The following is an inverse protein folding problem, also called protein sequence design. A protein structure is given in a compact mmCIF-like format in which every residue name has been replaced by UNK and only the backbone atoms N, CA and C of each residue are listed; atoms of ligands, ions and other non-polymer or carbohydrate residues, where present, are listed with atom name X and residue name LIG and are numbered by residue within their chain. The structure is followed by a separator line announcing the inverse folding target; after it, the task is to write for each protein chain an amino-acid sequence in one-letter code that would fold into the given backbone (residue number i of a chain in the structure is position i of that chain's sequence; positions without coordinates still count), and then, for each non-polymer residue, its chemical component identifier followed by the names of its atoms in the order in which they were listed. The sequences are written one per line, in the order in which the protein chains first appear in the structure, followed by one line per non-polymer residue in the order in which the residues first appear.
data_IF_365063720114
#
_entry.id   IF_365063720114
#
_cell.length_a   1.000
_cell.length_b   1.000
_cell.length_c   1.000
_cell.angle_alpha   90.00
_cell.angle_beta   90.00
_cell.angle_gamma   90.00
#
_symmetry.space_group_name_H-M   'P 1'
#
loop_
_entity.id
_entity.type
_entity.pdbx_description
1 polymer ?
#
# COMPACT_ATOMS: atom_id res chain seq x y z
N UNK A 1 16.69 -30.68 77.91
CA UNK A 1 15.93 -31.79 78.72
C UNK A 1 15.35 -31.06 79.61
N UNK A 2 15.14 -31.16 80.93
CA UNK A 2 14.93 -30.61 82.30
C UNK A 2 16.16 -29.97 82.94
N UNK A 3 15.32 -28.94 83.37
CA UNK A 3 16.45 -27.58 84.22
C UNK A 3 16.81 -28.33 85.43
N UNK A 4 18.06 -28.41 85.96
CA UNK A 4 18.56 -28.90 87.33
C UNK A 4 18.31 -27.79 88.55
N UNK A 5 17.39 -28.18 89.30
CA UNK A 5 17.42 -26.86 90.35
C UNK A 5 17.99 -27.67 91.54
N UNK A 6 18.75 -26.42 92.09
CA UNK A 6 19.60 -26.39 93.38
C UNK A 6 18.52 -25.93 94.65
N UNK A 7 18.10 -26.87 95.34
CA UNK A 7 17.52 -26.49 96.56
C UNK A 7 18.17 -26.40 97.63
N UNK A 8 17.96 -24.69 98.22
CA UNK A 8 18.89 -24.03 99.34
C UNK A 8 18.70 -24.54 100.63
N UNK A 9 17.66 -25.35 100.90
CA UNK A 9 17.11 -25.80 102.23
C UNK A 9 16.19 -25.24 102.91
N UNK A 10 15.19 -25.46 103.52
CA UNK A 10 14.38 -24.09 104.86
C UNK A 10 14.65 -23.50 105.56
N UNK A 11 15.85 -23.43 105.84
CA UNK A 11 16.37 -22.70 106.68
C UNK A 11 18.31 -22.51 106.85
N UNK A 12 19.00 -22.13 107.49
CA UNK A 12 20.26 -21.96 107.27
C UNK A 12 21.00 -23.41 108.03
N UNK A 13 21.73 -24.01 107.43
CA UNK A 13 22.32 -24.99 107.73
C UNK A 13 21.28 -26.49 108.87
N UNK A 14 20.37 -26.06 107.24
CA UNK A 14 19.04 -27.57 107.57
C UNK A 14 19.74 -28.91 107.46
N UNK A 15 20.41 -28.72 106.27
CA UNK A 15 20.85 -30.15 105.90
C UNK A 15 20.37 -31.00 104.86
N UNK A 16 18.81 -29.97 104.46
CA UNK A 16 17.91 -30.53 103.50
C UNK A 16 18.42 -29.52 102.02
N UNK A 17 19.11 -29.14 101.91
CA UNK A 17 19.24 -28.67 100.48
C UNK A 17 20.18 -29.33 99.80
N UNK A 18 20.32 -29.34 98.41
CA UNK A 18 21.13 -29.94 97.60
C UNK A 18 22.64 -29.67 98.11
N UNK A 19 23.60 -30.69 98.00
CA UNK A 19 25.27 -30.56 98.71
C UNK A 19 25.93 -29.54 97.22
N UNK A 20 26.89 -28.89 97.98
CA UNK A 20 27.39 -27.32 97.57
C UNK A 20 27.88 -28.43 96.25
N UNK A 21 28.66 -29.56 95.65
CA UNK A 21 29.42 -29.95 94.53
C UNK A 21 28.37 -30.44 93.78
N UNK A 22 27.57 -30.93 93.96
CA UNK A 22 26.45 -31.67 93.45
C UNK A 22 25.58 -30.01 92.63
N UNK A 23 25.34 -28.98 93.31
CA UNK A 23 24.89 -27.81 92.83
C UNK A 23 26.27 -27.27 91.75
N UNK A 24 26.98 -27.35 92.10
CA UNK A 24 28.04 -26.77 91.14
C UNK A 24 27.69 -27.80 89.77
N UNK A 25 27.90 -28.96 89.95
CA UNK A 25 27.88 -29.91 88.94
C UNK A 25 26.53 -29.33 88.06
N UNK A 26 25.17 -29.39 88.90
CA UNK A 26 23.68 -28.62 88.32
C UNK A 26 24.12 -27.58 87.47
N UNK A 27 24.96 -26.69 87.79
CA UNK A 27 25.49 -25.26 87.36
C UNK A 27 26.14 -25.57 86.33
N UNK A 28 26.65 -26.41 85.87
CA UNK A 28 28.05 -26.77 84.58
C UNK A 28 26.77 -27.72 83.57
N UNK A 29 25.92 -28.39 84.10
CA UNK A 29 25.31 -28.94 83.28
C UNK A 29 24.12 -28.18 82.68
N UNK A 30 23.42 -27.32 83.37
CA UNK A 30 22.66 -26.34 82.79
C UNK A 30 23.32 -25.44 81.92
N UNK A 31 24.63 -24.93 81.86
CA UNK A 31 25.29 -24.16 81.02
C UNK A 31 25.66 -24.46 79.59
N UNK A 32 26.20 -25.75 79.71
CA UNK A 32 26.43 -26.74 79.12
C UNK A 32 25.54 -26.89 77.99
N UNK A 33 23.98 -27.14 78.67
CA UNK A 33 22.51 -27.01 78.10
C UNK A 33 22.30 -25.66 77.07
N UNK A 34 22.72 -24.93 78.09
CA UNK A 34 22.36 -23.72 77.39
C UNK A 34 23.36 -23.17 75.80
N UNK A 35 24.66 -23.41 76.40
CA UNK A 35 25.78 -23.47 74.98
C UNK A 35 25.19 -23.66 74.28
N UNK A 36 25.09 -25.32 74.04
CA UNK A 36 24.89 -26.25 72.99
C UNK A 36 23.77 -25.72 72.42
N UNK A 37 22.44 -25.29 73.05
CA UNK A 37 21.27 -25.14 72.15
C UNK A 37 21.32 -23.45 71.64
N UNK A 38 22.51 -22.68 72.00
CA UNK A 38 22.30 -21.45 71.59
C UNK A 38 23.12 -21.53 70.27
N UNK A 39 24.17 -22.47 70.40
CA UNK A 39 25.27 -22.30 69.35
C UNK A 39 24.47 -23.48 68.16
N UNK A 40 23.83 -24.45 68.49
CA UNK A 40 23.21 -25.62 68.07
C UNK A 40 24.88 -26.61 67.79
N UNK A 41 25.58 -26.94 68.73
CA UNK A 41 26.42 -27.62 68.68
C UNK A 41 26.63 -28.10 70.45
N UNK A 42 27.21 -29.73 69.98
CA UNK A 42 27.17 -30.64 70.88
C UNK A 42 28.37 -30.05 71.73
N UNK A 43 28.63 -30.05 73.26
CA UNK A 43 29.94 -29.34 74.10
C UNK A 43 30.35 -27.93 73.41
N UNK A 44 29.49 -27.12 73.09
CA UNK A 44 30.24 -25.76 72.73
C UNK A 44 30.67 -25.12 74.31
N UNK A 45 32.16 -24.25 74.24
CA UNK A 45 32.72 -23.88 75.02
C UNK A 45 32.79 -21.94 74.55
N UNK A 46 32.39 -21.75 73.44
CA UNK A 46 32.15 -20.35 73.07
C UNK A 46 30.65 -19.91 72.68
N UNK A 47 30.34 -19.01 72.56
CA UNK A 47 28.46 -18.65 71.77
C UNK A 47 29.01 -17.96 70.91
N UNK A 48 28.09 -18.09 69.51
CA UNK A 48 28.32 -17.77 68.27
C UNK A 48 28.16 -16.13 68.11
N UNK A 49 28.46 -15.58 67.33
CA UNK A 49 28.30 -14.00 67.41
C UNK A 49 27.04 -13.35 66.97
N UNK A 50 26.43 -14.83 65.81
CA UNK A 50 24.73 -14.18 66.02
C UNK A 50 24.13 -15.21 66.19
N UNK A 51 23.01 -15.73 66.50
CA UNK A 51 22.20 -17.08 66.89
C UNK A 51 21.92 -17.73 65.81
N UNK A 52 22.01 -18.92 65.33
CA UNK A 52 21.35 -19.47 64.49
C UNK A 52 19.58 -19.39 64.24
N UNK A 53 19.17 -18.84 62.79
CA UNK A 53 18.04 -19.04 62.27
C UNK A 53 17.03 -19.75 62.97
N UNK A 54 17.65 -21.29 63.09
CA UNK A 54 16.93 -22.61 63.56
C UNK A 54 16.65 -23.03 65.01
N UNK A 55 17.32 -21.85 65.96
CA UNK A 55 17.38 -21.36 67.22
C UNK A 55 17.03 -20.04 67.59
N UNK A 56 16.01 -19.45 66.65
CA UNK A 56 15.61 -18.23 67.06
C UNK A 56 16.36 -16.60 66.52
N UNK A 57 16.95 -16.88 65.74
CA UNK A 57 18.33 -15.96 65.28
C UNK A 57 17.55 -14.84 64.23
N UNK A 58 16.38 -14.53 64.09
CA UNK A 58 15.89 -13.41 64.05
C UNK A 58 14.81 -12.85 64.81
N UNK A 59 15.10 -13.29 65.91
CA UNK A 59 14.41 -12.33 67.10
C UNK A 59 12.83 -12.65 67.33
N UNK A 60 12.02 -12.98 66.37
CA UNK A 60 10.71 -12.88 66.10
C UNK A 60 10.46 -14.12 66.66
N UNK A 61 9.26 -13.64 67.63
CA UNK A 61 7.87 -14.74 68.14
C UNK A 61 6.71 -14.94 67.19
N UNK A 62 6.64 -14.36 65.56
CA UNK A 62 5.44 -14.68 64.89
C UNK A 62 6.83 -14.76 63.56
N UNK A 63 5.90 -15.62 61.88
CA UNK A 63 6.83 -15.25 60.79
C UNK A 63 6.46 -13.95 60.43
N UNK A 64 5.76 -13.51 60.81
CA UNK A 64 5.49 -11.85 60.01
C UNK A 64 6.91 -10.98 60.22
N UNK A 65 7.39 -10.66 61.86
CA UNK A 65 8.27 -10.54 62.41
C UNK A 65 9.57 -11.31 61.66
N UNK A 66 9.43 -12.32 61.70
CA UNK A 66 10.74 -13.23 61.72
C UNK A 66 11.14 -12.62 59.64
N UNK A 67 10.18 -12.47 59.17
CA UNK A 67 10.26 -11.95 57.77
C UNK A 67 10.65 -10.52 57.66
N UNK A 68 10.12 -9.58 58.60
CA UNK A 68 10.87 -8.40 58.60
C UNK A 68 12.17 -8.07 58.81
N UNK A 69 12.90 -9.06 59.98
CA UNK A 69 14.03 -8.83 60.51
C UNK A 69 14.81 -9.22 59.54
N UNK A 70 14.35 -10.03 58.72
CA UNK A 70 15.18 -10.90 57.30
C UNK A 70 15.39 -9.59 56.40
N UNK A 71 14.52 -8.48 56.38
CA UNK A 71 14.74 -7.70 55.12
C UNK A 71 13.39 -8.39 53.84
N UNK A 72 12.63 -9.15 54.55
CA UNK A 72 12.14 -9.97 53.05
C UNK A 72 11.10 -9.18 52.74
N UNK A 73 10.35 -8.49 51.97
CA UNK A 73 9.86 -7.53 51.45
C UNK A 73 8.26 -8.43 50.94
N UNK A 74 7.36 -7.42 50.33
CA UNK A 74 5.84 -8.22 50.54
C UNK A 74 5.80 -9.44 49.26
N UNK A 75 6.83 -9.82 48.43
CA UNK A 75 7.23 -11.18 47.40
C UNK A 75 7.10 -12.42 48.41
N UNK A 76 7.68 -12.64 49.60
CA UNK A 76 7.61 -13.05 50.34
C UNK A 76 6.44 -13.74 50.91
N UNK A 77 5.09 -13.38 50.73
CA UNK A 77 3.97 -13.68 51.03
C UNK A 77 2.58 -13.44 50.00
N UNK A 78 3.24 -13.25 49.21
CA UNK A 78 2.52 -13.22 47.55
C UNK A 78 1.91 -14.75 47.21
N UNK A 79 0.76 -15.69 47.11
CA UNK A 79 0.99 -16.91 46.67
C UNK A 79 1.05 -16.57 44.84
N UNK A 80 1.65 -17.87 44.57
CA UNK A 80 1.59 -18.10 43.19
C UNK A 80 0.34 -18.25 42.44
N UNK A 81 0.20 -17.79 40.90
CA UNK A 81 -0.86 -18.22 40.50
C UNK A 81 -0.95 -19.84 40.29
N UNK A 82 -2.07 -20.33 40.60
CA UNK A 82 -2.71 -21.96 40.08
C UNK A 82 -2.65 -22.34 39.16
N UNK A 83 -3.25 -21.81 38.30
CA UNK A 83 -3.28 -22.23 36.54
C UNK A 83 -2.83 -21.37 35.55
N UNK A 84 -2.73 -21.74 34.13
CA UNK A 84 -2.51 -20.88 32.87
C UNK A 84 -3.93 -19.62 33.13
N UNK A 85 -5.01 -20.05 33.84
CA UNK A 85 -6.26 -19.26 33.47
C UNK A 85 -6.98 -18.21 35.08
N UNK A 86 -5.80 -18.26 35.88
CA UNK A 86 -5.75 -17.87 36.86
C UNK A 86 -5.83 -16.10 37.31
N UNK A 87 -7.07 -15.62 36.94
CA UNK A 87 -7.30 -14.17 37.46
C UNK A 87 -7.40 -13.48 38.47
N UNK A 88 -6.77 -14.17 39.44
CA UNK A 88 -7.13 -13.82 41.00
C UNK A 88 -5.88 -12.62 41.34
N UNK A 89 -6.50 -11.53 41.53
CA UNK A 89 -5.56 -10.33 41.61
C UNK A 89 -4.55 -10.62 43.13
N UNK A 90 -3.59 -9.60 43.07
CA UNK A 90 -2.68 -9.73 44.17
C UNK A 90 -1.61 -11.48 44.06
N UNK A 91 -1.92 -11.73 42.73
CA UNK A 91 -0.65 -13.21 42.81
C UNK A 91 0.85 -12.92 42.14
N UNK A 92 1.65 -13.82 42.60
CA UNK A 92 2.67 -13.83 41.76
C UNK A 92 2.60 -14.47 40.48
N UNK A 93 3.49 -13.95 39.40
CA UNK A 93 2.99 -14.74 38.35
C UNK A 93 3.92 -16.00 38.03
N UNK A 94 3.88 -17.15 37.70
CA UNK A 94 4.54 -18.61 37.62
C UNK A 94 4.32 -18.35 36.01
N UNK A 95 5.89 -18.81 35.64
CA UNK A 95 6.44 -19.56 34.47
C UNK A 95 5.10 -19.84 33.46
N UNK A 96 4.67 -20.02 32.46
CA UNK A 96 3.58 -20.60 31.47
C UNK A 96 2.30 -19.84 31.96
N UNK A 97 1.99 -19.20 33.04
CA UNK A 97 0.93 -19.01 33.61
C UNK A 97 0.36 -17.83 32.33
N UNK A 98 -1.12 -17.72 31.55
CA UNK A 98 -1.26 -16.96 30.63
C UNK A 98 -0.38 -17.14 29.39
N UNK A 99 0.21 -18.27 29.04
CA UNK A 99 1.28 -18.80 28.10
C UNK A 99 2.75 -17.32 28.39
N UNK A 100 3.07 -16.77 29.04
CA UNK A 100 3.76 -16.12 29.82
C UNK A 100 5.23 -17.13 29.79
N UNK A 101 6.06 -16.58 29.09
CA UNK A 101 7.45 -17.26 29.26
C UNK A 101 7.23 -18.86 29.37
N UNK A 102 6.37 -19.41 28.93
CA UNK A 102 5.83 -20.74 27.83
C UNK A 102 4.78 -20.56 27.63
N UNK A 103 4.78 -20.39 26.10
CA UNK A 103 3.57 -20.74 25.06
C UNK A 103 2.47 -21.51 25.09
N UNK A 104 1.04 -21.24 25.78
CA UNK A 104 -0.01 -22.39 25.62
C UNK A 104 -0.41 -22.55 24.11
N UNK A 105 -0.21 -24.00 23.92
CA UNK A 105 -1.20 -24.52 22.67
C UNK A 105 -2.43 -24.08 22.89
N UNK A 106 -3.20 -23.70 21.70
CA UNK A 106 -4.38 -23.61 21.55
C UNK A 106 -5.38 -25.01 22.35
N UNK A 107 -4.83 -26.27 21.49
CA UNK A 107 -5.34 -27.29 21.77
C UNK A 107 -5.50 -27.44 23.74
N UNK A 108 -4.50 -27.05 24.40
CA UNK A 108 -4.22 -27.16 25.78
C UNK A 108 -5.59 -26.65 26.53
N UNK A 109 -5.84 -25.29 25.82
CA UNK A 109 -7.65 -24.85 26.15
C UNK A 109 -8.42 -25.39 25.64
N UNK A 110 -8.25 -25.55 24.88
CA UNK A 110 -9.76 -26.33 24.02
C UNK A 110 -8.95 -27.58 23.13
N UNK A 111 -9.41 -29.17 23.04
CA UNK A 111 -8.97 -29.99 22.48
C UNK A 111 -9.43 -29.98 21.16
N UNK A 112 -10.65 -29.06 20.80
CA UNK A 112 -10.99 -29.53 19.20
C UNK A 112 -10.42 -28.19 18.11
N UNK A 113 -8.59 -27.49 19.32
CA UNK A 113 -8.48 -26.73 18.30
C UNK A 113 -8.90 -25.01 18.18
N UNK A 114 -10.21 -25.08 18.10
CA UNK A 114 -11.25 -24.61 17.66
C UNK A 114 -10.80 -22.90 18.21
N UNK A 115 -10.57 -21.43 17.70
CA UNK A 115 -9.94 -20.36 18.20
C UNK A 115 -11.65 -19.80 19.02
N UNK A 116 -12.27 -19.96 18.60
CA UNK A 116 -13.95 -19.61 19.09
C UNK A 116 -13.81 -19.84 20.98
N UNK A 117 -13.23 -20.68 20.81
CA UNK A 117 -13.46 -21.49 22.57
C UNK A 117 -12.50 -21.05 23.25
N UNK A 118 -11.26 -20.05 22.46
CA UNK A 118 -10.18 -19.34 23.80
C UNK A 118 -10.58 -18.20 23.72
N UNK A 119 -11.06 -18.49 24.64
CA UNK A 119 -11.30 -16.75 25.29
C UNK A 119 -10.81 -16.08 27.06
N UNK A 120 -10.52 -17.21 27.07
CA UNK A 120 -9.22 -16.70 28.39
C UNK A 120 -8.21 -15.47 28.12
N UNK A 121 -8.00 -14.46 28.92
CA UNK A 121 -6.74 -13.61 28.03
C UNK A 121 -5.47 -14.78 28.59
N UNK A 122 -4.79 -14.15 27.22
CA UNK A 122 -3.45 -14.94 27.63
C UNK A 122 -2.66 -14.35 25.96
N UNK A 123 -1.47 -15.84 26.18
CA UNK A 123 -0.89 -15.69 24.84
C UNK A 123 -1.10 -16.97 24.78
N UNK A 124 -1.43 -17.63 23.21
CA UNK A 124 -1.21 -19.10 22.97
C UNK A 124 -0.94 -19.17 21.46
N UNK A 125 -0.71 -20.18 21.05
CA UNK A 125 0.09 -20.64 19.60
C UNK A 125 -0.57 -21.81 19.12
N UNK A 126 -0.25 -21.80 17.69
CA UNK A 126 -0.56 -22.79 16.98
C UNK A 126 0.87 -23.68 16.56
N UNK A 127 1.43 -24.67 16.59
CA UNK A 127 2.74 -24.95 16.35
C UNK A 127 2.37 -25.89 14.97
N UNK A 128 1.01 -26.74 14.59
CA UNK A 128 1.58 -27.13 13.28
C UNK A 128 0.25 -26.42 12.91
N UNK A 129 1.40 -26.94 11.46
CA UNK A 129 0.06 -26.85 10.17
C UNK A 129 -0.92 -27.11 9.86
N UNK A 130 -1.06 -28.41 10.42
CA UNK A 130 -2.48 -29.21 10.39
C UNK A 130 -3.48 -29.08 11.07
N UNK A 131 -3.40 -28.15 12.50
CA UNK A 131 -4.41 -27.78 12.99
C UNK A 131 -4.72 -26.26 13.12
N UNK A 132 -4.39 -25.55 12.15
CA UNK A 132 -4.27 -24.27 11.50
C UNK A 132 -5.52 -24.02 10.38
N UNK A 133 -6.85 -24.15 10.61
CA UNK A 133 -7.77 -24.56 9.46
C UNK A 133 -8.66 -23.53 10.04
N UNK A 134 -9.58 -23.36 8.27
CA UNK A 134 -10.48 -22.33 8.69
C UNK A 134 -11.68 -22.92 9.23
N UNK A 135 -12.38 -24.11 8.98
CA UNK A 135 -13.09 -24.79 10.02
C UNK A 135 -12.73 -24.55 11.28
N UNK A 136 -11.75 -24.87 11.75
CA UNK A 136 -11.25 -24.10 13.36
C UNK A 136 -11.25 -22.28 13.62
N UNK A 137 -11.99 -21.88 12.68
CA UNK A 137 -11.83 -20.59 12.88
C UNK A 137 -10.42 -20.02 12.72
N UNK A 138 -9.31 -20.19 12.48
CA UNK A 138 -8.26 -19.45 11.66
C UNK A 138 -8.27 -18.36 10.65
N UNK A 139 -8.04 -17.30 10.94
CA UNK A 139 -7.40 -16.39 9.74
C UNK A 139 -7.05 -17.15 8.24
N UNK A 140 -6.38 -18.19 8.30
CA UNK A 140 -5.63 -18.48 7.52
C UNK A 140 -5.25 -19.78 7.59
N UNK A 141 -5.60 -20.73 6.84
CA UNK A 141 -5.06 -22.31 7.15
C UNK A 141 -3.60 -22.52 6.76
N UNK A 142 -3.45 -23.77 7.01
CA UNK A 142 -1.80 -24.06 6.70
C UNK A 142 -0.41 -23.21 7.40
N UNK A 143 -1.16 -22.70 9.00
CA UNK A 143 -0.31 -21.74 9.08
C UNK A 143 -0.02 -21.98 10.56
N UNK A 144 1.20 -21.96 11.29
CA UNK A 144 1.58 -22.20 12.10
C UNK A 144 1.86 -20.54 13.06
N UNK A 145 1.65 -19.97 13.92
CA UNK A 145 1.06 -18.47 14.66
C UNK A 145 1.09 -18.28 16.12
N UNK A 146 0.95 -17.13 16.79
CA UNK A 146 0.64 -16.75 17.84
C UNK A 146 -0.59 -15.85 17.84
N UNK A 147 -1.27 -16.43 18.88
CA UNK A 147 -2.76 -16.20 19.02
C UNK A 147 -2.35 -15.36 19.98
N UNK A 148 -3.25 -14.04 20.48
CA UNK A 148 -3.09 -12.67 22.06
C UNK A 148 -4.37 -12.89 21.93
N UNK A 149 -5.23 -13.17 23.01
CA UNK A 149 -5.98 -13.04 23.39
C UNK A 149 -6.28 -12.19 24.48
N UNK A 150 -7.51 -10.89 24.53
CA UNK A 150 -7.84 -10.05 25.58
C UNK A 150 -9.40 -9.31 25.66
N UNK A 151 -9.33 -9.30 27.20
CA UNK A 151 -10.38 -8.71 27.62
C UNK A 151 -10.84 -7.62 27.88
N UNK A 152 -11.52 -6.58 28.29
CA UNK A 152 -11.90 -5.37 28.88
C UNK A 152 -12.08 -5.84 30.67
N UNK A 153 -11.54 -5.10 31.13
CA UNK A 153 -11.07 -5.28 32.53
C UNK A 153 -13.06 -4.82 33.24
N UNK A 154 -13.33 -5.79 33.91
CA UNK A 154 -14.83 -6.17 34.62
C UNK A 154 -15.51 -6.88 34.35
N UNK A 155 -16.65 -7.00 34.30
CA UNK A 155 -17.58 -8.24 34.25
C UNK A 155 -18.19 -8.72 32.69
N UNK A 156 -17.64 -7.97 31.96
CA UNK A 156 -18.46 -7.97 30.61
C UNK A 156 -17.61 -9.24 29.72
N UNK A 157 -18.43 -9.52 28.34
CA UNK A 157 -18.53 -10.89 27.82
C UNK A 157 -17.39 -10.38 26.94
N UNK A 158 -16.65 -9.43 26.59
CA UNK A 158 -16.03 -8.66 25.46
C UNK A 158 -14.68 -9.27 25.29
N UNK A 159 -14.35 -9.81 24.09
CA UNK A 159 -12.95 -10.44 24.00
C UNK A 159 -12.42 -10.15 22.85
N UNK A 160 -11.11 -9.72 22.44
CA UNK A 160 -10.47 -9.40 21.04
C UNK A 160 -9.33 -10.95 21.05
N UNK A 161 -9.05 -11.03 19.86
CA UNK A 161 -8.38 -11.77 19.53
C UNK A 161 -7.24 -11.46 18.32
N UNK A 162 -6.26 -11.40 18.64
CA UNK A 162 -5.33 -10.92 17.47
C UNK A 162 -4.40 -12.12 17.28
N UNK A 163 -4.14 -12.31 15.90
CA UNK A 163 -3.35 -13.45 15.52
C UNK A 163 -2.30 -13.12 14.16
N UNK A 164 -1.13 -14.38 14.80
CA UNK A 164 0.15 -13.72 13.87
C UNK A 164 0.45 -14.96 13.23
N UNK A 165 0.13 -15.28 12.35
CA UNK A 165 1.04 -16.44 11.44
C UNK A 165 2.33 -16.36 11.51
N UNK A 166 3.16 -17.12 11.87
CA UNK A 166 5.05 -17.20 11.75
C UNK A 166 5.20 -17.80 10.29
N UNK A 167 4.76 -18.68 9.88
CA UNK A 167 5.35 -19.31 8.66
C UNK A 167 5.56 -18.29 7.49
N UNK A 168 6.56 -18.82 7.13
CA UNK A 168 7.29 -18.01 5.81
C UNK A 168 6.58 -18.05 4.69
N UNK A 169 6.47 -16.87 4.06
CA UNK A 169 5.90 -16.51 2.59
C UNK A 169 5.45 -15.06 2.90
N UNK A 170 3.68 -14.89 1.82
CA UNK A 170 3.18 -14.01 1.72
C UNK A 170 2.55 -13.80 2.77
N UNK A 171 2.06 -14.42 3.78
CA UNK A 171 1.06 -14.21 5.23
C UNK A 171 2.28 -14.28 6.40
N UNK A 172 3.21 -14.30 6.09
CA UNK A 172 4.37 -13.99 7.40
C UNK A 172 4.23 -12.76 7.73
N UNK A 173 4.09 -12.70 9.41
CA UNK A 173 3.89 -11.53 10.18
C UNK A 173 2.73 -10.54 9.55
N UNK A 174 1.50 -10.95 9.16
CA UNK A 174 0.36 -10.22 8.94
C UNK A 174 -0.16 -10.33 10.04
N UNK A 175 -0.81 -8.99 10.51
CA UNK A 175 -1.74 -8.75 12.06
C UNK A 175 -2.97 -9.38 11.58
N UNK A 176 -3.76 -10.02 12.42
CA UNK A 176 -5.12 -10.27 11.92
C UNK A 176 -6.00 -10.25 13.23
N UNK A 177 -7.33 -9.47 13.38
CA UNK A 177 -7.89 -9.30 14.94
C UNK A 177 -9.20 -9.60 14.57
N UNK A 178 -9.94 -9.83 15.66
CA UNK A 178 -11.52 -9.44 15.55
C UNK A 178 -11.91 -9.80 17.15
N UNK A 179 -13.07 -9.49 17.07
CA UNK A 179 -13.30 -9.25 18.26
C UNK A 179 -15.31 -9.93 18.16
N UNK A 180 -15.31 -10.47 19.74
CA UNK A 180 -16.78 -10.97 20.29
C UNK A 180 -17.74 -9.69 21.17
N UNK A 181 -18.21 -9.77 21.53
CA UNK A 181 -18.96 -9.23 22.88
C UNK A 181 -19.72 -10.23 23.84
N UNK A 182 -20.05 -11.29 23.36
CA UNK A 182 -20.69 -12.65 24.24
C UNK A 182 -19.71 -13.94 24.10
N UNK A 183 -18.72 -13.83 24.77
CA UNK A 183 -18.16 -14.64 25.21
C UNK A 183 -17.92 -16.09 23.88
N UNK A 184 -17.54 -15.53 23.02
CA UNK A 184 -17.11 -16.15 21.99
C UNK A 184 -18.04 -16.75 21.13
N UNK A 185 -19.45 -16.59 21.23
CA UNK A 185 -20.45 -17.38 21.19
C UNK A 185 -20.95 -16.64 19.61
N UNK A 186 -20.45 -14.94 19.43
CA UNK A 186 -20.46 -15.06 17.99
C UNK A 186 -19.39 -13.64 17.93
N UNK A 187 -18.69 -13.99 17.10
CA UNK A 187 -17.38 -13.88 16.64
C UNK A 187 -17.74 -12.32 15.34
N UNK A 188 -16.78 -11.24 15.40
CA UNK A 188 -17.05 -10.62 14.04
C UNK A 188 -16.25 -11.21 13.07
N UNK A 189 -15.95 -11.26 11.75
CA UNK A 189 -15.12 -11.65 10.92
C UNK A 189 -13.41 -11.43 10.97
N UNK A 190 -12.46 -12.25 10.90
CA UNK A 190 -11.34 -11.84 10.97
C UNK A 190 -10.98 -10.56 9.53
N UNK A 191 -10.75 -9.25 10.27
CA UNK A 191 -9.78 -8.35 9.90
C UNK A 191 -7.87 -8.17 9.64
N UNK A 192 -7.63 -8.15 8.53
CA UNK A 192 -6.27 -8.31 8.56
C UNK A 192 -5.98 -6.79 8.51
N UNK A 193 -4.77 -6.63 8.75
CA UNK A 193 -4.13 -5.43 9.01
C UNK A 193 -3.28 -4.97 7.68
N UNK A 194 -2.89 -4.30 7.22
CA UNK A 194 -2.20 -4.11 5.64
C UNK A 194 -0.71 -3.03 6.62
N UNK A 195 -0.11 -3.49 6.81
CA UNK A 195 1.56 -2.62 6.86
C UNK A 195 1.92 -2.09 5.87
N UNK A 196 2.50 -1.14 5.81
CA UNK A 196 3.41 -0.25 4.71
C UNK A 196 4.51 -1.33 3.82
N UNK A 197 4.76 -2.50 4.60
CA UNK A 197 6.05 -2.85 4.37
C UNK A 197 5.78 -4.37 4.08
N UNK A 198 4.01 -4.43 3.82
CA UNK A 198 3.18 -5.79 3.40
C UNK A 198 3.67 -5.99 2.02
N UNK A 199 3.92 -6.89 0.72
CA UNK A 199 4.03 -7.20 -0.20
C UNK A 199 2.50 -6.55 -1.26
N UNK A 200 1.51 -6.92 -0.27
CA UNK A 200 0.26 -6.22 -0.90
C UNK A 200 0.32 -4.98 -0.84
N UNK A 201 0.51 -4.32 0.04
CA UNK A 201 1.05 -2.81 -0.22
C UNK A 201 1.80 -1.95 -1.05
N UNK A 202 3.17 -2.99 -0.96
CA UNK A 202 3.60 -2.27 -1.64
C UNK A 202 3.41 -2.49 -3.56
N UNK A 203 3.04 -3.65 -3.71
CA UNK A 203 2.36 -3.70 -4.70
C UNK A 203 1.11 -2.86 -5.40
N UNK A 204 0.61 -1.94 -4.48
CA UNK A 204 -0.50 -0.99 -4.22
C UNK A 204 0.48 0.30 -4.87
N UNK A 205 1.39 0.76 -4.44
CA UNK A 205 2.65 1.37 -4.48
C UNK A 205 3.12 1.24 -5.73
N UNK A 206 3.40 0.13 -6.13
CA UNK A 206 4.37 -0.26 -7.31
C UNK A 206 3.57 -0.22 -8.77
N UNK A 207 2.42 -0.56 -8.14
CA UNK A 207 1.50 -0.47 -9.42
C UNK A 207 0.75 1.17 -10.09
N UNK A 208 0.96 2.09 -9.52
CA UNK A 208 0.50 3.14 -9.38
C UNK A 208 -0.71 3.56 -9.18
N UNK A 209 -0.73 3.45 -7.75
CA UNK A 209 -2.22 3.81 -7.06
C UNK A 209 -2.01 4.68 -5.93
N UNK A 210 -1.06 4.56 -5.71
CA UNK A 210 -0.50 5.82 -4.56
C UNK A 210 0.51 7.26 -5.27
N UNK A 211 1.39 6.47 -5.98
CA UNK A 211 2.28 7.36 -7.15
C UNK A 211 2.23 7.07 -8.43
N UNK A 212 2.54 7.29 -9.58
CA UNK A 212 2.76 6.86 -10.84
C UNK A 212 3.89 6.26 -10.73
N UNK A 213 3.95 4.23 -11.17
CA UNK A 213 4.76 3.53 -11.66
C UNK A 213 5.82 4.46 -12.40
N UNK A 214 7.43 4.25 -12.33
CA UNK A 214 8.29 5.11 -12.74
C UNK A 214 8.31 3.66 -13.91
N UNK A 215 8.47 4.01 -15.10
CA UNK A 215 8.53 3.28 -16.48
C UNK A 215 9.66 3.12 -16.91
N UNK A 216 10.76 4.29 -16.57
CA UNK A 216 12.46 4.19 -16.93
C UNK A 216 12.42 4.20 -18.82
N UNK A 217 13.57 2.90 -19.18
CA UNK A 217 13.99 2.71 -20.46
C UNK A 217 12.85 1.20 -20.49
N UNK A 218 12.27 0.85 -19.81
CA UNK A 218 11.45 -0.54 -19.71
C UNK A 218 10.50 -0.30 -21.15
N UNK A 219 10.65 -1.12 -21.89
CA UNK A 219 8.84 -1.53 -22.51
C UNK A 219 7.81 -1.66 -21.85
N UNK A 220 6.65 -1.34 -22.54
CA UNK A 220 5.83 -1.88 -21.68
C UNK A 220 5.41 -2.97 -21.89
N UNK A 221 5.56 -3.96 -22.70
CA UNK A 221 5.40 -5.29 -23.22
C UNK A 221 5.96 -6.21 -21.93
N UNK A 222 7.30 -5.45 -21.11
CA UNK A 222 7.58 -6.40 -20.10
C UNK A 222 6.95 -5.98 -18.32
N UNK A 223 6.33 -5.52 -18.90
CA UNK A 223 5.21 -5.32 -17.51
C UNK A 223 3.95 -6.41 -17.64
N UNK A 224 3.65 -7.25 -18.19
CA UNK A 224 2.56 -8.11 -18.30
C UNK A 224 2.72 -8.85 -16.74
N UNK A 225 4.13 -9.51 -16.62
CA UNK A 225 3.59 -10.22 -15.21
C UNK A 225 4.06 -9.47 -14.07
N UNK A 226 3.81 -8.36 -14.00
CA UNK A 226 3.45 -7.37 -12.74
C UNK A 226 1.96 -6.83 -12.13
N UNK A 227 1.44 -7.24 -13.28
CA UNK A 227 -0.56 -6.76 -12.74
C UNK A 227 -0.74 -5.67 -13.63
N UNK A 228 -1.71 -5.32 -13.12
CA UNK A 228 -2.01 -3.62 -13.62
C UNK A 228 -1.78 -2.69 -13.20
N UNK A 229 -0.90 -1.60 -13.90
CA UNK A 229 -0.60 -0.47 -13.26
C UNK A 229 -0.94 1.40 -14.24
N UNK A 230 -0.82 1.86 -13.26
CA UNK A 230 -0.73 3.43 -14.08
C UNK A 230 0.74 3.83 -13.64
N UNK A 231 1.05 4.34 -14.61
CA UNK A 231 2.58 5.05 -14.98
C UNK A 231 2.48 6.08 -15.41
N UNK A 232 3.83 6.71 -15.42
CA UNK A 232 4.31 7.78 -16.47
C UNK A 232 5.84 7.32 -16.81
N UNK A 233 5.54 7.67 -18.33
CA UNK A 233 7.00 7.60 -18.97
C UNK A 233 6.89 9.77 -19.03
N UNK A 234 7.71 9.92 -18.35
CA UNK A 234 8.46 11.08 -17.85
C UNK A 234 9.02 12.04 -18.86
N UNK A 235 9.89 10.68 -19.98
CA UNK A 235 10.97 11.86 -20.62
C UNK A 235 10.92 10.86 -22.11
N UNK A 236 11.59 11.99 -23.44
CA UNK A 236 11.23 11.29 -24.74
C UNK A 236 12.52 10.25 -24.55
N UNK A 237 13.65 10.33 -23.90
CA UNK A 237 14.61 9.61 -23.78
C UNK A 237 14.14 7.98 -23.17
N UNK A 238 13.31 8.10 -22.32
CA UNK A 238 13.29 6.98 -21.81
C UNK A 238 12.06 5.89 -22.62
N UNK A 239 10.91 6.80 -23.26
CA UNK A 239 10.40 6.16 -24.07
C UNK A 239 11.26 5.72 -25.81
N UNK A 240 12.05 6.61 -25.91
CA UNK A 240 12.97 5.82 -26.99
C UNK A 240 13.25 4.82 -26.63
N UNK A 241 14.06 5.05 -25.55
CA UNK A 241 14.93 3.68 -25.18
C UNK A 241 14.03 2.43 -24.43
N UNK A 242 12.84 2.53 -24.52
CA UNK A 242 12.17 1.31 -23.91
C UNK A 242 11.56 0.59 -25.96
N UNK A 243 11.21 1.80 -26.10
CA UNK A 243 10.94 1.48 -27.95
C UNK A 243 9.47 0.99 -28.42
N UNK A 244 8.60 0.79 -28.11
CA UNK A 244 7.21 0.07 -27.64
C UNK A 244 6.23 1.12 -27.02
N UNK A 245 6.63 2.57 -27.07
CA UNK A 245 5.41 3.51 -27.09
C UNK A 245 5.07 3.89 -28.26
N UNK A 246 4.13 4.82 -28.56
CA UNK A 246 3.88 5.03 -29.46
C UNK A 246 4.45 6.68 -29.93
N UNK A 247 4.86 6.94 -29.53
CA UNK A 247 5.77 8.08 -29.14
C UNK A 247 6.78 8.38 -28.24
N UNK A 248 8.09 9.35 -28.79
CA UNK A 248 9.29 9.44 -27.94
C UNK A 248 9.00 10.75 -27.60
N UNK A 249 7.80 10.67 -26.52
CA UNK A 249 7.39 11.67 -25.44
C UNK A 249 6.53 11.47 -24.38
N UNK A 250 6.41 12.21 -23.44
CA UNK A 250 6.31 12.22 -21.88
C UNK A 250 4.68 11.84 -21.91
N UNK A 251 4.17 10.73 -21.58
CA UNK A 251 2.91 10.20 -21.74
C UNK A 251 2.48 9.02 -20.79
N UNK A 252 1.38 9.52 -19.41
CA UNK A 252 0.64 8.73 -19.09
C UNK A 252 0.15 7.02 -19.56
N UNK A 253 0.49 6.02 -18.80
CA UNK A 253 0.17 4.48 -19.29
C UNK A 253 -0.95 3.98 -18.36
N UNK A 254 -2.22 3.73 -18.44
CA UNK A 254 -2.20 2.46 -18.05
C UNK A 254 -2.41 1.00 -18.50
N UNK A 255 -1.54 0.09 -17.65
CA UNK A 255 -1.39 -1.05 -18.45
C UNK A 255 -2.73 -1.61 -17.66
N UNK A 256 -3.12 -2.66 -17.96
CA UNK A 256 -4.55 -3.52 -17.93
C UNK A 256 -3.48 -4.91 -18.25
N UNK A 257 -2.84 -5.67 -17.28
CA UNK A 257 -2.76 -7.07 -17.47
C UNK A 257 -3.30 -8.39 -16.59
N UNK A 258 -2.91 -9.38 -16.91
CA UNK A 258 -3.50 -10.72 -15.74
C UNK A 258 -2.13 -11.38 -15.13
N UNK A 259 -1.35 -10.23 -14.69
CA UNK A 259 -0.05 -10.93 -13.97
C UNK A 259 0.56 -12.27 -14.76
N UNK A 260 0.72 -12.05 -16.01
CA UNK A 260 1.13 -13.26 -16.95
C UNK A 260 1.97 -12.66 -18.04
N UNK A 261 3.29 -13.50 -18.54
CA UNK A 261 3.57 -13.06 -19.71
C UNK A 261 3.04 -13.24 -20.61
N UNK A 262 2.33 -14.49 -20.64
CA UNK A 262 1.27 -14.97 -21.97
C UNK A 262 -0.23 -14.49 -21.92
N UNK A 263 -1.13 -14.37 -21.12
CA UNK A 263 -2.31 -14.01 -21.21
C UNK A 263 -2.26 -12.72 -21.82
N UNK A 264 -3.65 -11.85 -22.19
CA UNK A 264 -3.98 -11.11 -22.66
C UNK A 264 -3.96 -10.02 -21.67
N UNK A 265 -3.36 -8.63 -22.42
CA UNK A 265 -2.86 -7.46 -22.08
C UNK A 265 -3.33 -6.35 -22.75
N UNK A 266 -3.58 -5.39 -22.15
CA UNK A 266 -3.76 -3.95 -23.12
C UNK A 266 -3.12 -3.31 -22.07
N UNK A 267 -2.96 -1.61 -23.34
CA UNK A 267 -2.38 -0.82 -23.07
C UNK A 267 -2.87 0.67 -23.14
N UNK A 268 -3.29 1.52 -22.72
CA UNK A 268 -3.70 3.16 -22.77
C UNK A 268 -2.64 4.00 -22.90
N UNK A 269 -2.33 4.69 -23.91
CA UNK A 269 -1.26 5.87 -23.76
C UNK A 269 -2.16 7.62 -23.56
N UNK A 270 -1.97 8.36 -23.03
CA UNK A 270 -2.67 9.91 -23.20
C UNK A 270 -1.12 9.99 -23.22
N UNK A 271 -0.53 10.93 -24.18
CA UNK A 271 0.29 12.41 -24.51
C UNK A 271 0.05 13.39 -23.42
N UNK A 272 1.32 13.87 -22.97
CA UNK A 272 1.05 14.90 -22.12
C UNK A 272 1.38 16.41 -22.81
N UNK A 273 1.85 16.07 -24.16
CA UNK A 273 2.36 17.10 -24.78
C UNK A 273 2.13 17.17 -25.94
N UNK A 274 1.32 15.93 -26.31
CA UNK A 274 0.90 15.83 -28.24
C UNK A 274 -0.60 15.63 -27.99
N UNK A 275 -1.24 15.65 -29.24
CA UNK A 275 -2.43 15.05 -29.50
C UNK A 275 -3.20 14.32 -29.52
N UNK A 276 -2.50 12.96 -28.71
CA UNK A 276 -1.90 11.42 -28.76
C UNK A 276 -3.03 11.04 -27.69
N UNK A 277 -3.73 9.99 -28.10
CA UNK A 277 -4.47 9.23 -27.17
C UNK A 277 -4.17 7.77 -28.05
N UNK A 278 -4.04 6.85 -27.57
CA UNK A 278 -4.32 5.50 -28.08
C UNK A 278 -4.00 3.97 -27.24
N UNK A 279 -4.39 3.11 -28.09
CA UNK A 279 -4.21 1.62 -27.18
C UNK A 279 -3.68 0.66 -27.97
N UNK A 280 -3.27 -0.32 -27.61
CA UNK A 280 -2.97 -1.63 -27.90
C UNK A 280 -3.20 -2.42 -27.32
N UNK A 281 -3.38 -3.92 -27.42
CA UNK A 281 -3.38 -5.42 -26.93
C UNK A 281 -2.61 -6.08 -27.30
N UNK A 282 -2.63 -7.21 -26.92
CA UNK A 282 -2.76 -8.96 -27.24
C UNK A 282 -3.89 -9.82 -26.29
N UNK A 283 -3.43 -10.61 -27.81
CA UNK A 283 -4.38 -12.49 -27.00
C UNK A 283 -3.75 -12.72 -26.07
N UNK A 284 -4.05 -14.23 -25.91
CA UNK A 284 -3.23 -15.31 -25.20
C UNK A 284 -1.76 -15.71 -26.06
N UNK A 285 -0.86 -15.81 -25.72
CA UNK A 285 -0.06 -16.08 -26.21
C UNK A 285 0.90 -15.01 -27.90
N UNK A 286 -0.13 -14.06 -28.02
CA UNK A 286 0.07 -13.48 -29.14
C UNK A 286 1.09 -12.51 -28.67
N UNK A 287 1.27 -11.95 -29.71
CA UNK A 287 2.30 -10.32 -29.45
C UNK A 287 1.40 -9.06 -29.23
N UNK A 288 2.17 -7.66 -29.22
CA UNK A 288 1.22 -6.58 -29.20
C UNK A 288 0.46 -6.32 -30.59
N UNK A 289 -0.85 -5.91 -30.61
CA UNK A 289 -1.03 -5.07 -31.77
C UNK A 289 -0.45 -3.74 -31.94
N UNK A 290 -0.22 -3.53 -33.27
CA UNK A 290 0.25 -2.00 -33.41
C UNK A 290 -0.05 -1.01 -32.80
N UNK A 291 -0.30 0.52 -32.73
CA UNK A 291 -0.78 1.00 -31.43
C UNK A 291 -2.04 1.78 -32.60
N UNK A 292 -2.77 1.65 -31.81
CA UNK A 292 -4.51 2.23 -32.62
C UNK A 292 -4.66 3.66 -32.36
N UNK A 293 -4.16 4.88 -32.90
CA UNK A 293 -4.64 6.20 -32.20
C UNK A 293 -6.57 6.18 -32.16
N UNK A 294 -6.71 6.74 -30.94
CA UNK A 294 -8.27 6.82 -31.09
C UNK A 294 -8.43 8.55 -32.20
N UNK A 295 -9.33 8.70 -32.75
CA UNK A 295 -9.59 9.61 -33.18
C UNK A 295 -11.27 10.29 -32.52
N UNK A 296 -10.79 11.58 -32.65
CA UNK A 296 -12.07 12.15 -32.26
C UNK A 296 -12.55 13.55 -31.98
N UNK A 297 -12.89 14.71 -31.89
CA UNK A 297 -13.35 15.87 -32.07
C UNK A 297 -12.22 17.08 -31.94
N UNK A 298 -11.46 16.40 -31.17
CA UNK A 298 -9.48 17.57 -31.20
C UNK A 298 -9.17 17.36 -32.47
N UNK A 299 -8.87 16.11 -32.96
CA UNK A 299 -8.12 15.65 -34.19
C UNK A 299 -8.78 15.18 -35.27
N UNK A 300 -10.18 15.42 -35.63
CA UNK A 300 -10.92 14.97 -36.48
C UNK A 300 -11.92 16.64 -36.93
N UNK A 301 -12.31 16.40 -38.28
CA UNK A 301 -13.11 17.57 -38.20
C UNK A 301 -14.07 16.83 -39.43
N UNK A 302 -15.68 17.25 -39.17
CA UNK A 302 -16.91 17.36 -39.93
C UNK A 302 -16.75 17.94 -41.64
N UNK A 303 -16.89 16.75 -42.60
CA UNK A 303 -17.09 17.96 -43.54
C UNK A 303 -18.25 18.40 -44.15
N UNK A 304 -18.84 19.16 -44.83
CA UNK A 304 -20.12 19.73 -45.42
C UNK A 304 -21.04 18.53 -45.66
N UNK A 305 -20.66 17.46 -45.66
CA UNK A 305 -21.65 15.88 -45.87
C UNK A 305 -21.55 14.97 -44.85
N UNK A 306 -21.01 15.18 -43.59
CA UNK A 306 -21.02 14.45 -42.56
C UNK A 306 -19.97 13.63 -42.44
N UNK A 307 -19.01 13.96 -43.17
CA UNK A 307 -17.43 12.66 -43.20
C UNK A 307 -16.34 13.31 -42.44
N UNK A 308 -16.24 12.22 -41.42
CA UNK A 308 -14.80 12.04 -40.06
C UNK A 308 -13.86 12.09 -41.45
N UNK A 309 -12.87 13.77 -41.21
CA UNK A 309 -11.21 13.47 -41.78
C UNK A 309 -10.58 14.47 -40.74
N UNK A 310 -9.17 13.40 -40.92
CA UNK A 310 -8.27 14.37 -39.98
C UNK A 310 -7.89 15.47 -40.47
N UNK A 311 -8.18 16.52 -39.55
CA UNK A 311 -8.09 17.60 -39.43
C UNK A 311 -8.23 19.16 -38.13
N UNK A 312 -6.25 18.64 -38.03
CA UNK A 312 -5.85 20.00 -37.36
C UNK A 312 -4.54 19.87 -38.08
N UNK A 313 -4.17 21.65 -37.77
CA UNK A 313 -4.95 22.87 -38.07
C UNK A 313 -5.92 23.12 -39.60
N UNK A 314 -7.02 23.45 -39.20
CA UNK A 314 -8.01 23.64 -40.18
C UNK A 314 -8.35 25.27 -40.42
N UNK A 315 -9.11 25.70 -41.43
CA UNK A 315 -9.97 26.46 -41.65
C UNK A 315 -11.00 26.65 -42.34
N UNK A 316 -12.02 27.93 -42.19
CA UNK A 316 -13.07 27.68 -43.47
C UNK A 316 -13.01 29.01 -43.89
N UNK A 317 -12.86 28.68 -45.41
CA UNK A 317 -12.96 30.20 -45.88
C UNK A 317 -14.13 30.63 -46.62
N UNK A 318 -14.59 31.58 -46.27
CA UNK A 318 -15.88 32.18 -46.32
C UNK A 318 -15.53 33.05 -47.44
N UNK A 319 -16.83 33.58 -48.33
CA UNK A 319 -16.64 34.90 -49.53
C UNK A 319 -15.94 36.04 -48.67
N UNK A 320 -16.03 36.24 -47.60
CA UNK A 320 -15.21 38.09 -46.57
C UNK A 320 -14.98 37.38 -45.62
N UNK A 321 -14.86 36.04 -44.90
CA UNK A 321 -14.33 35.71 -43.44
C UNK A 321 -13.68 34.47 -43.58
N UNK A 322 -12.97 33.97 -42.60
CA UNK A 322 -11.84 32.64 -42.32
C UNK A 322 -12.37 32.17 -40.85
N UNK A 323 -12.51 31.40 -40.84
CA UNK A 323 -13.40 30.64 -39.75
C UNK A 323 -11.97 29.75 -39.09
N UNK A 324 -11.08 30.02 -37.75
CA UNK A 324 -9.83 29.19 -37.62
C UNK A 324 -10.10 28.27 -36.37
N UNK A 325 -9.82 26.86 -36.73
CA UNK A 325 -9.67 25.94 -35.58
C UNK A 325 -9.17 26.46 -34.06
N UNK A 326 -9.07 26.00 -32.75
CA UNK A 326 -8.30 26.27 -32.07
C UNK A 326 -6.27 26.18 -32.27
N UNK A 327 -5.89 25.06 -33.37
CA UNK A 327 -4.86 24.87 -33.13
C UNK A 327 -4.23 25.99 -35.03
N UNK A 328 -5.14 26.08 -35.69
CA UNK A 328 -4.99 27.49 -36.53
C UNK A 328 -4.73 28.82 -35.74
N UNK A 329 -5.31 29.03 -34.91
CA UNK A 329 -5.27 29.95 -34.42
C UNK A 329 -3.58 30.57 -33.79
N UNK A 330 -3.12 29.34 -33.30
CA UNK A 330 -1.84 29.27 -32.90
C UNK A 330 -0.78 29.86 -34.04
N UNK A 331 -1.17 30.04 -35.13
CA UNK A 331 -0.64 30.54 -36.41
C UNK A 331 -1.03 31.97 -36.63
N UNK A 332 -0.05 33.01 -36.89
CA UNK A 332 -0.92 34.63 -37.53
C UNK A 332 -1.78 34.76 -38.60
N UNK A 333 -2.79 33.90 -39.11
CA UNK A 333 -3.02 33.47 -40.00
C UNK A 333 -4.25 34.54 -40.43
N UNK A 334 -4.38 35.40 -41.02
CA UNK A 334 -5.13 36.70 -41.48
C UNK A 334 -5.85 36.47 -42.50
N UNK A 335 -7.14 36.96 -43.15
CA UNK A 335 -7.41 36.69 -44.38
C UNK A 335 -7.27 37.94 -45.32
N UNK A 336 -7.29 38.21 -46.58
CA UNK A 336 -6.86 39.44 -47.21
C UNK A 336 -7.87 39.30 -48.70
N UNK A 337 -8.77 39.99 -49.21
CA UNK A 337 -9.73 39.62 -50.35
C UNK A 337 -9.25 40.62 -51.14
N UNK A 338 -8.80 39.93 -52.46
CA UNK A 338 -7.62 40.77 -53.27
C UNK A 338 -9.15 41.46 -54.05
N UNK A 339 -10.33 40.61 -54.24
CA UNK A 339 -11.11 40.68 -55.62
C UNK A 339 -12.26 40.04 -55.15
N UNK A 340 -12.83 39.89 -56.71
CA UNK A 340 -13.92 38.93 -56.51
C UNK A 340 -13.44 37.74 -56.70
N UNK A 341 -13.61 36.27 -56.67
CA UNK A 341 -13.05 35.02 -56.40
C UNK A 341 -11.26 35.33 -56.23
N UNK A 342 -10.72 36.25 -55.45
CA UNK A 342 -9.13 36.02 -55.37
C UNK A 342 -8.95 36.29 -53.25
N UNK A 343 -8.58 35.83 -52.73
CA UNK A 343 -8.53 35.24 -51.75
C UNK A 343 -6.88 34.82 -51.06
N UNK A 344 -5.95 35.71 -50.34
CA UNK A 344 -4.95 35.81 -49.95
C UNK A 344 -5.00 35.32 -48.31
N UNK A 345 -4.64 34.10 -48.00
CA UNK A 345 -4.44 33.93 -46.21
C UNK A 345 -2.83 34.03 -46.30
N UNK A 346 -2.48 35.04 -45.32
CA UNK A 346 -1.34 35.47 -45.01
C UNK A 346 -1.11 34.45 -43.88
N UNK A 347 0.04 34.10 -43.31
CA UNK A 347 0.77 34.17 -42.03
C UNK A 347 0.85 32.68 -41.82
N UNK A 348 0.44 31.67 -42.71
CA UNK A 348 0.35 30.39 -42.40
C UNK A 348 1.93 29.68 -42.80
N UNK A 349 1.96 28.31 -41.82
CA UNK A 349 3.18 27.83 -42.29
C UNK A 349 2.95 26.72 -43.80
N UNK A 350 1.85 27.08 -44.40
CA UNK A 350 2.06 26.33 -46.10
C UNK A 350 0.65 25.03 -45.61
N UNK A 351 0.28 24.74 -46.51
CA UNK A 351 -0.38 23.23 -46.24
C UNK A 351 0.02 22.09 -45.75
N UNK A 352 -1.15 21.55 -45.45
CA UNK A 352 -0.64 20.02 -44.71
C UNK A 352 0.06 19.45 -45.60
N UNK A 353 1.35 18.71 -44.72
CA UNK A 353 1.78 17.47 -45.58
C UNK A 353 1.56 16.31 -46.01
N UNK A 354 0.78 16.12 -45.09
CA UNK A 354 -0.07 14.73 -45.09
C UNK A 354 -1.79 14.69 -45.26
N UNK A 355 -2.23 13.88 -46.38
CA UNK A 355 -3.28 13.86 -46.17
C UNK A 355 -4.33 15.00 -47.48
N UNK A 356 -5.34 15.62 -46.68
CA UNK A 356 -5.55 16.74 -47.77
C UNK A 356 -5.46 17.89 -47.10
N UNK A 357 -5.46 19.04 -48.00
CA UNK A 357 -5.06 20.05 -47.88
C UNK A 357 -6.18 21.35 -48.34
N UNK A 358 -7.56 20.83 -49.41
CA UNK A 358 -8.24 21.73 -50.04
C UNK A 358 -9.59 21.04 -50.26
N UNK A 359 -10.86 21.52 -49.37
CA UNK A 359 -12.25 20.71 -50.08
C UNK A 359 -13.19 21.71 -50.51
N UNK A 360 -13.32 20.96 -51.83
CA UNK A 360 -14.17 22.37 -52.47
C UNK A 360 -15.42 22.68 -52.40
N UNK A 361 -16.38 23.14 -51.94
CA UNK A 361 -17.78 23.63 -51.42
C UNK A 361 -18.42 22.02 -52.69
N UNK A 362 -19.51 21.80 -52.04
CA UNK A 362 -20.46 21.03 -53.18
C UNK A 362 -21.63 20.68 -52.74
N UNK A 363 -22.55 20.51 -53.56
CA UNK A 363 -24.01 20.46 -53.63
C UNK A 363 -24.40 18.98 -52.93
N UNK A 364 -25.58 19.17 -52.53
CA UNK A 364 -26.47 17.77 -51.98
C UNK A 364 -26.28 16.58 -52.99
N UNK A 365 -25.94 16.70 -54.05
CA UNK A 365 -25.38 15.44 -55.03
C UNK A 365 -24.07 15.41 -55.61
N UNK A 366 -22.98 16.19 -54.74
CA UNK A 366 -21.59 15.50 -54.59
C UNK A 366 -20.89 16.60 -56.11
N UNK A 367 -21.67 17.28 -56.54
CA UNK A 367 -20.91 18.35 -57.68
C UNK A 367 -20.69 19.69 -56.89
N UNK A 368 -19.40 19.69 -57.34
CA UNK A 368 -18.54 20.80 -57.28
C UNK A 368 -19.11 21.94 -57.52
N UNK A 369 -19.24 23.15 -56.54
CA UNK A 369 -20.03 24.39 -56.73
C UNK A 369 -19.06 25.61 -57.92
N UNK A 370 -18.15 25.93 -57.26
CA UNK A 370 -16.99 26.51 -57.77
C UNK A 370 -15.75 25.53 -58.43
N UNK A 371 -15.32 26.17 -59.36
CA UNK A 371 -13.51 25.83 -59.29
C UNK A 371 -12.89 26.50 -58.94
N UNK A 372 -11.93 25.70 -58.08
CA UNK A 372 -10.76 26.43 -56.75
C UNK A 372 -9.66 25.87 -57.55
N UNK A 373 -8.53 27.05 -57.82
CA UNK A 373 -7.12 27.42 -57.72
C UNK A 373 -6.57 27.24 -57.12
N UNK A 374 -5.10 27.15 -56.43
CA UNK A 374 -4.59 27.53 -55.41
C UNK A 374 -3.49 27.40 -55.11
N UNK A 375 -2.49 27.99 -54.43
CA UNK A 375 -1.32 28.19 -54.60
C UNK A 375 -0.47 28.49 -53.34
N UNK A 376 0.53 27.88 -52.84
CA UNK A 376 1.51 27.90 -51.72
C UNK A 376 2.15 29.40 -52.32
N UNK A 377 2.83 30.08 -51.91
CA UNK A 377 3.84 31.18 -51.91
C UNK A 377 4.90 30.65 -51.38
N UNK A 378 6.10 31.76 -51.92
CA UNK A 378 7.62 31.06 -51.25
C UNK A 378 7.56 31.59 -49.68
N UNK A 379 6.48 32.70 -49.04
CA UNK A 379 6.53 32.64 -48.33
C UNK A 379 5.37 31.90 -47.23
N UNK A 380 5.03 30.59 -47.67
CA UNK A 380 3.96 29.84 -47.15
C UNK A 380 2.42 30.57 -46.87
N UNK A 381 2.30 31.34 -47.61
CA UNK A 381 1.17 32.18 -47.47
C UNK A 381 0.23 31.34 -48.54
N UNK A 382 -0.75 31.57 -48.64
CA UNK A 382 -2.14 30.64 -49.46
C UNK A 382 -2.81 31.17 -50.50
N UNK A 383 -2.45 31.62 -51.86
CA UNK A 383 -3.36 32.52 -52.49
C UNK A 383 -4.46 31.08 -52.61
N UNK A 384 -5.49 31.57 -52.93
CA UNK A 384 -6.97 30.58 -53.02
C UNK A 384 -7.46 31.78 -54.40
N UNK A 385 -8.15 31.03 -55.65
CA UNK A 385 -9.15 31.77 -56.30
C UNK A 385 -9.91 30.83 -56.77
N UNK A 386 -11.44 31.59 -56.88
CA UNK A 386 -12.27 31.14 -57.49
C UNK A 386 -12.98 31.00 -58.59
N UNK A 387 -13.50 30.26 -59.76
CA UNK A 387 -14.04 30.55 -60.77
C UNK A 387 -15.97 29.64 -61.20
N UNK A 388 -15.75 30.14 -62.01
CA UNK A 388 -17.32 29.59 -63.39
C UNK A 388 -16.57 28.51 -63.25
N UNK A 389 -17.60 27.76 -63.44
CA UNK A 389 -16.94 26.27 -63.81
C UNK A 389 -17.40 26.36 -65.63
N UNK A 390 -15.99 25.99 -66.95
CA UNK A 390 -16.37 25.70 -67.96
C UNK A 390 -16.27 24.56 -68.42
N UNK A 391 -16.87 24.08 -69.44
CA UNK A 391 -16.78 22.61 -69.52
C UNK A 391 -15.47 22.94 -71.10
N UNK A 392 -14.20 22.04 -70.96
CA UNK A 392 -13.80 22.18 -72.00
C UNK A 392 -14.07 21.03 -72.73
N UNK A 393 -14.30 20.64 -73.62
CA UNK A 393 -14.12 19.89 -75.17
C UNK A 393 -13.25 19.10 -75.42
N UNK A 394 -12.14 19.45 -75.09
CA UNK A 394 -10.69 19.13 -75.64
C UNK A 394 -10.57 17.75 -74.71
N UNK A 395 -10.29 18.32 -73.47
CA UNK A 395 -10.46 17.21 -72.20
C UNK A 395 -11.29 16.32 -71.94
N UNK A 396 -12.73 16.62 -72.22
CA UNK A 396 -14.00 16.24 -72.02
C UNK A 396 -13.81 16.76 -70.31
N UNK A 397 -13.67 17.83 -69.94
CA UNK A 397 -13.65 17.96 -68.03
C UNK A 397 -13.83 18.90 -67.77
N UNK A 398 -14.29 19.19 -66.71
CA UNK A 398 -14.67 20.74 -65.91
C UNK A 398 -13.47 21.33 -65.81
N UNK A 399 -13.35 22.87 -66.20
CA UNK A 399 -12.20 23.76 -66.13
C UNK A 399 -12.72 24.52 -65.06
N UNK A 400 -11.34 25.78 -64.82
CA UNK A 400 -11.86 26.89 -64.16
C UNK A 400 -12.24 27.83 -65.40
N UNK A 401 -12.92 28.37 -65.12
CA UNK A 401 -13.24 29.53 -66.27
C UNK A 401 -12.39 30.88 -65.66
N UNK A 402 -11.08 30.85 -66.15
CA UNK A 402 -10.30 32.05 -65.80
C UNK A 402 -10.31 33.67 -65.99
N UNK A 403 -11.36 33.36 -66.80
CA UNK A 403 -11.97 35.16 -67.08
C UNK A 403 -13.13 35.49 -66.49
N UNK A 404 -13.89 34.29 -65.87
CA UNK A 404 -15.16 34.64 -64.90
C UNK A 404 -14.81 34.36 -63.33
N UNK A 405 -13.80 35.19 -62.53
CA UNK A 405 -14.07 34.67 -61.08
C UNK A 405 -15.26 35.17 -60.77
N UNK A 406 -15.45 33.97 -59.36
CA UNK A 406 -16.68 34.50 -58.37
C UNK A 406 -16.74 34.39 -57.24
N UNK A 407 -16.89 34.76 -56.45
CA UNK A 407 -16.82 34.45 -55.14
C UNK A 407 -17.65 33.29 -54.54
N UNK A 408 -17.21 32.76 -53.52
CA UNK A 408 -17.70 31.65 -52.90
C UNK A 408 -18.66 31.53 -52.46
N UNK A 409 -19.92 30.88 -52.86
CA UNK A 409 -21.39 31.12 -52.97
C UNK A 409 -21.54 31.02 -51.15
N UNK A 410 -22.97 32.00 -50.87
CA UNK A 410 -23.68 32.33 -49.72
C UNK A 410 -24.02 30.51 -48.83
N UNK A 411 -23.61 30.50 -47.51
CA UNK A 411 -23.71 29.43 -46.92
C UNK A 411 -22.71 28.56 -46.81
N UNK A 412 -21.70 28.28 -48.04
CA UNK A 412 -20.60 27.24 -48.75
C UNK A 412 -19.76 27.97 -47.98
N UNK A 413 -18.34 26.99 -47.61
CA UNK A 413 -16.93 27.20 -47.67
C UNK A 413 -15.92 26.31 -48.34
N UNK A 414 -15.06 27.04 -47.78
CA UNK A 414 -13.46 25.77 -49.01
C UNK A 414 -13.20 25.41 -47.65
N UNK A 415 -12.72 24.13 -47.51
CA UNK A 415 -12.17 24.03 -45.85
C UNK A 415 -10.68 23.61 -46.68
N UNK A 416 -9.92 24.63 -45.59
CA UNK A 416 -8.15 24.74 -45.82
C UNK A 416 -7.38 23.63 -44.35
N UNK A 417 -6.15 22.82 -44.76
CA UNK A 417 -5.81 22.30 -43.94
C UNK A 417 -3.89 22.99 -43.76
N UNK A 418 -3.77 23.32 -42.98
CA UNK A 418 -2.24 23.77 -43.08
C UNK A 418 -1.18 23.00 -41.97
N UNK A 419 0.26 23.15 -42.24
CA UNK A 419 1.01 22.85 -41.84
C UNK A 419 0.58 22.78 -40.07
N UNK A 420 0.86 21.74 -39.66
CA UNK A 420 1.27 22.08 -37.92
C UNK A 420 2.78 22.49 -37.83
N UNK A 421 2.90 23.46 -36.59
CA UNK A 421 4.00 23.76 -35.90
C UNK A 421 4.89 22.64 -35.06
N UNK A 422 5.72 21.98 -35.61
CA UNK A 422 6.34 20.69 -34.71
C UNK A 422 6.91 21.98 -33.39
N UNK A 423 6.28 21.55 -31.87
CA UNK A 423 7.10 22.16 -31.46
C UNK A 423 8.22 21.73 -30.54
N UNK A 424 8.98 21.94 -30.81
CA UNK A 424 10.36 21.31 -29.91
C UNK A 424 10.42 21.97 -28.84
N UNK A 425 10.29 21.54 -27.78
CA UNK A 425 10.49 21.80 -26.87
C UNK A 425 11.83 22.32 -25.97
N UNK A 426 11.92 23.78 -25.97
CA UNK A 426 13.15 24.52 -25.53
C UNK A 426 14.06 23.81 -23.95
N UNK A 427 14.93 23.02 -24.81
CA UNK A 427 15.77 22.03 -23.62
C UNK A 427 15.49 23.54 -22.34
N UNK A 428 14.97 23.10 -21.19
CA UNK A 428 15.08 23.42 -19.79
C UNK A 428 16.28 23.66 -19.70
N UNK A 429 17.10 24.81 -19.14
CA UNK A 429 18.23 24.66 -18.32
C UNK A 429 18.38 23.12 -17.38
N UNK A 430 19.39 22.55 -17.16
CA UNK A 430 19.89 21.52 -16.36
C UNK A 430 20.00 22.04 -14.78
N UNK A 431 18.90 21.65 -14.67
CA UNK A 431 18.71 21.78 -12.85
C UNK A 431 20.24 21.08 -12.29
N UNK A 432 21.24 21.44 -12.19
CA UNK A 432 22.25 20.62 -11.00
C UNK A 432 22.13 21.18 -9.83
N UNK A 433 20.95 20.09 -8.91
CA UNK A 433 21.53 19.68 -7.74
C UNK A 433 21.26 18.50 -7.49
#
# INVERSE_FOLDING_TARGET
MTKQVINVGSAANDGSGTPARTAFQYVNANFSELYDFLTGTTNATTLPTALPIAKGGTGATSAAAARTNLGLGDAATMTKTASNTDATLGRSLAVGNFGIGRGIRVTDIDASGDLNKVITPGFYGNDTFASGTLALNFPVAGQVGTLIVTDISGTNNYRAQIYIPLTGGSVSGNFFFRSTSDLGATWSPWTRLISSNSLDYQRLLNNGFAANKNLGSTALSNFDAGGSFIGLQGTSVGATAAGDYPMAQAQYILGLNASSAIEHAANLSIATSATYIGFRRKSYQGSYTPWYALRGEHNTTVDANGFIKSASPVAKLFADSIELNDDAQKQPITLEKLGVGDYLIKGSLGFAQEGWYIEMPKDANGNVLVAVAYKQLENNDISIKTYKKKFDIETASIVPDLENPVDIPEGRNIDIRFHEEVVLEETLPDDTE
#
